data_IF_238716657859
#
_entry.id   IF_238716657859
#
_cell.length_a   1.000
_cell.length_b   1.000
_cell.length_c   1.000
_cell.angle_alpha   90.00
_cell.angle_beta   90.00
_cell.angle_gamma   90.00
#
_symmetry.space_group_name_H-M   'P 1'
#
loop_
_entity.id
_entity.type
_entity.pdbx_description
1 polymer ?
#
# COMPACT_ATOMS: atom_id res chain seq x y z
N UNK A 1 8.32 6.12 -1.73
CA UNK A 1 8.74 6.75 -0.49
C UNK A 1 8.03 6.61 0.38
N UNK A 2 6.89 7.03 0.21
CA UNK A 2 5.60 7.19 1.37
C UNK A 2 5.03 5.84 1.57
N UNK A 3 5.12 4.70 0.22
CA UNK A 3 4.45 3.75 0.11
C UNK A 3 4.99 2.55 1.34
N UNK A 4 6.71 2.96 1.05
CA UNK A 4 7.50 1.95 1.74
C UNK A 4 7.16 2.03 3.12
N UNK A 5 7.26 3.85 3.38
CA UNK A 5 6.10 3.82 5.06
C UNK A 5 5.77 3.21 5.64
N UNK A 6 4.72 3.44 4.88
CA UNK A 6 3.06 2.79 5.25
C UNK A 6 3.21 1.24 5.62
N UNK A 7 3.37 0.60 4.47
CA UNK A 7 4.34 -0.70 4.32
C UNK A 7 5.10 -1.28 5.34
N UNK A 8 6.32 -0.82 5.88
CA UNK A 8 6.67 -1.13 6.43
C UNK A 8 6.90 -0.19 8.43
N UNK A 9 6.38 0.74 8.43
CA UNK A 9 6.54 1.62 9.08
C UNK A 9 7.69 1.84 9.48
N UNK A 10 8.28 3.48 10.12
CA UNK A 10 9.36 4.09 10.03
C UNK A 10 9.14 5.19 11.36
N UNK A 11 10.46 5.06 12.22
CA UNK A 11 10.70 6.06 13.14
C UNK A 11 11.64 7.06 12.45
N UNK A 12 10.91 8.47 12.43
CA UNK A 12 12.12 9.69 11.80
C UNK A 12 12.22 10.34 12.55
N UNK A 13 13.77 10.34 12.91
CA UNK A 13 14.23 11.68 14.12
C UNK A 13 14.15 13.07 13.81
N UNK A 14 13.54 13.80 15.11
CA UNK A 14 13.07 15.12 14.60
C UNK A 14 14.49 15.67 14.75
N UNK A 15 14.45 16.48 13.60
CA UNK A 15 16.00 17.20 13.25
C UNK A 15 15.21 18.68 13.75
N UNK A 16 15.83 19.78 14.15
CA UNK A 16 15.32 21.34 13.96
C UNK A 16 14.81 22.06 13.24
N UNK A 17 15.24 21.43 12.00
CA UNK A 17 14.75 21.80 10.88
C UNK A 17 13.34 21.46 10.86
N UNK A 18 13.38 19.99 11.06
CA UNK A 18 11.63 19.46 11.01
C UNK A 18 10.80 20.02 12.04
N UNK A 19 11.58 20.69 13.01
CA UNK A 19 10.76 20.96 14.62
C UNK A 19 10.38 22.10 13.79
N UNK A 20 11.42 23.09 13.35
CA UNK A 20 11.06 24.69 12.56
C UNK A 20 9.61 24.72 11.88
N UNK A 21 10.15 23.76 10.73
CA UNK A 21 9.11 23.37 9.76
C UNK A 21 7.71 23.04 10.14
N UNK A 22 7.72 22.17 11.33
CA UNK A 22 6.09 21.74 11.74
C UNK A 22 5.61 22.79 12.50
N UNK A 23 6.49 23.52 13.17
CA UNK A 23 6.01 24.93 13.96
C UNK A 23 5.43 25.93 12.55
N UNK A 24 6.19 25.66 12.02
CA UNK A 24 4.97 27.08 10.72
C UNK A 24 3.62 26.13 10.36
N UNK A 25 3.49 24.90 10.31
CA UNK A 25 2.31 24.49 10.02
C UNK A 25 1.05 24.20 11.43
N UNK A 26 1.57 24.85 12.32
CA UNK A 26 0.65 25.36 13.40
C UNK A 26 0.89 23.85 14.45
N UNK A 27 1.91 22.89 14.28
CA UNK A 27 2.45 22.04 14.75
C UNK A 27 3.21 22.15 15.89
N UNK A 28 3.28 21.93 17.06
CA UNK A 28 3.83 22.07 18.36
C UNK A 28 4.65 20.68 18.69
N UNK A 29 6.18 20.38 18.54
CA UNK A 29 6.63 18.90 19.10
C UNK A 29 6.65 19.27 20.55
N UNK A 30 6.54 18.57 21.39
CA UNK A 30 6.90 18.78 22.34
C UNK A 30 8.75 18.67 22.46
N UNK A 31 9.65 18.86 23.40
CA UNK A 31 10.86 19.04 23.38
C UNK A 31 11.24 17.69 24.02
N UNK A 32 10.94 17.03 24.45
CA UNK A 32 11.18 16.02 24.49
C UNK A 32 11.03 14.86 23.64
N UNK A 33 10.30 15.32 22.59
CA UNK A 33 9.99 14.19 21.11
C UNK A 33 11.25 14.49 20.25
N UNK A 34 11.71 12.88 20.19
CA UNK A 34 12.97 12.56 19.41
C UNK A 34 13.18 12.09 18.28
N UNK A 35 11.41 11.59 18.06
CA UNK A 35 11.43 10.09 16.93
C UNK A 35 9.99 10.90 16.72
N UNK A 36 9.60 10.90 15.63
CA UNK A 36 7.87 10.99 14.86
C UNK A 36 7.93 9.05 14.73
N UNK A 37 7.12 8.59 14.79
CA UNK A 37 6.80 7.20 14.77
C UNK A 37 5.47 7.17 13.43
N UNK A 38 6.09 6.38 12.26
CA UNK A 38 4.91 5.91 11.36
C UNK A 38 4.70 4.31 11.78
N UNK A 39 3.27 4.46 12.27
CA UNK A 39 2.65 2.72 12.23
C UNK A 39 3.03 1.87 11.19
N UNK A 40 3.16 0.86 11.16
CA UNK A 40 3.06 0.01 9.80
C UNK A 40 1.50 -0.27 9.44
N UNK A 41 1.92 -0.10 8.37
CA UNK A 41 -0.07 -0.35 7.64
C UNK A 41 0.19 -1.17 6.26
N UNK A 42 0.39 -2.67 6.22
CA UNK A 42 0.56 -3.45 5.40
C UNK A 42 -0.17 -3.99 4.16
N UNK A 43 -0.27 -2.98 3.47
CA UNK A 43 -1.52 -2.95 2.41
C UNK A 43 -1.25 -3.99 1.54
N UNK A 44 0.36 -4.25 1.15
CA UNK A 44 0.29 -4.89 -0.18
C UNK A 44 0.80 -6.50 0.18
N UNK A 45 1.37 -6.83 1.03
CA UNK A 45 1.43 -8.27 1.92
C UNK A 45 0.04 -8.55 2.36
N UNK A 46 -0.65 -8.12 3.22
CA UNK A 46 -1.87 -8.35 3.87
C UNK A 46 -3.01 -8.63 2.65
N UNK A 47 -3.06 -7.26 1.39
CA UNK A 47 -3.74 -7.76 0.31
C UNK A 47 -3.20 -9.21 0.04
N UNK A 48 -1.72 -9.05 -0.66
CA UNK A 48 -1.87 -10.70 -1.19
C UNK A 48 -2.22 -11.90 -0.18
N UNK A 49 -1.93 -11.66 0.84
CA UNK A 49 -2.25 -13.07 2.16
C UNK A 49 -3.98 -13.25 1.75
N UNK A 50 -4.26 -12.19 1.93
CA UNK A 50 -5.68 -11.93 1.71
C UNK A 50 -6.53 -12.82 0.83
N UNK A 51 -5.63 -12.87 -0.28
CA UNK A 51 -6.02 -13.39 -1.78
C UNK A 51 -5.65 -14.79 -2.27
N UNK A 52 -3.83 -14.89 -1.17
CA UNK A 52 -3.47 -15.95 -2.00
C UNK A 52 -4.17 -17.29 -2.26
N UNK A 53 -5.20 -17.99 -1.76
CA UNK A 53 -5.97 -18.81 -1.43
C UNK A 53 -6.67 -18.83 -2.95
N UNK A 54 -6.99 -17.49 -3.38
CA UNK A 54 -8.15 -17.13 -4.62
C UNK A 54 -7.00 -17.16 -5.79
N UNK A 55 -6.02 -16.40 -5.53
CA UNK A 55 -4.93 -16.66 -6.52
C UNK A 55 -4.83 -18.36 -6.97
N UNK A 56 -4.42 -18.72 -5.87
CA UNK A 56 -3.89 -20.74 -6.02
C UNK A 56 -4.67 -21.33 -7.10
N UNK A 57 -6.06 -20.67 -6.90
CA UNK A 57 -7.15 -21.79 -7.80
C UNK A 57 -7.52 -21.24 -9.27
N UNK A 58 -6.96 -19.79 -9.35
CA UNK A 58 -7.29 -18.95 -10.50
C UNK A 58 -5.95 -19.05 -10.99
N UNK A 59 -4.70 -19.38 -10.57
CA UNK A 59 -3.10 -19.78 -11.21
C UNK A 59 -3.77 -21.13 -11.66
N UNK A 60 -4.12 -21.94 -10.94
CA UNK A 60 -4.27 -23.60 -11.43
C UNK A 60 -5.35 -23.74 -12.73
N UNK A 61 -6.48 -22.50 -12.67
CA UNK A 61 -7.40 -22.85 -13.89
C UNK A 61 -6.80 -21.95 -14.87
N UNK A 62 -5.80 -21.01 -14.84
CA UNK A 62 -5.30 -20.46 -15.75
C UNK A 62 -3.76 -21.01 -16.87
N UNK A 63 -3.37 -21.96 -15.82
CA UNK A 63 -2.15 -23.16 -16.16
C UNK A 63 -2.91 -24.08 -17.00
N UNK A 64 -4.39 -25.11 -16.93
CA UNK A 64 -4.76 -25.50 -17.39
C UNK A 64 -5.17 -25.33 -18.97
N UNK A 65 -5.36 -24.07 -18.92
CA UNK A 65 -6.08 -23.04 -20.49
C UNK A 65 -4.25 -22.90 -21.16
N UNK A 66 -3.51 -22.38 -20.26
CA UNK A 66 -1.94 -22.60 -21.39
C UNK A 66 -1.89 -23.66 -21.67
N UNK A 67 -1.71 -24.85 -21.15
CA UNK A 67 -1.53 -26.08 -21.32
C UNK A 67 -2.31 -26.82 -22.64
N UNK A 68 -3.52 -26.56 -22.38
CA UNK A 68 -4.35 -26.54 -23.47
C UNK A 68 -4.80 -26.01 -24.95
N UNK A 69 -3.53 -25.22 -24.54
CA UNK A 69 -3.27 -23.72 -25.83
C UNK A 69 -4.22 -23.15 -26.15
N UNK A 70 -5.38 -22.92 -25.07
CA UNK A 70 -6.32 -21.90 -25.03
C UNK A 70 -5.75 -20.71 -24.70
N UNK A 71 -4.86 -20.35 -24.16
CA UNK A 71 -4.60 -18.83 -23.92
C UNK A 71 -2.73 -19.04 -24.16
N UNK A 72 -2.17 -17.96 -24.06
CA UNK A 72 -0.63 -18.19 -23.65
C UNK A 72 -0.36 -18.05 -22.23
N UNK A 73 1.11 -18.11 -22.11
CA UNK A 73 1.69 -18.26 -20.84
C UNK A 73 0.98 -16.94 -20.29
N UNK A 74 1.61 -16.14 -21.23
CA UNK A 74 2.07 -14.93 -20.87
C UNK A 74 0.74 -14.27 -20.36
N UNK A 75 -0.54 -14.46 -21.43
CA UNK A 75 -1.69 -13.74 -20.87
C UNK A 75 -2.20 -14.44 -19.66
N UNK A 76 -1.75 -16.09 -19.06
CA UNK A 76 -2.23 -16.49 -17.95
C UNK A 76 -1.57 -15.74 -16.67
N UNK A 77 -0.24 -15.18 -16.89
CA UNK A 77 0.42 -14.30 -16.12
C UNK A 77 -0.51 -13.18 -16.12
N UNK A 78 -0.27 -12.05 -16.74
CA UNK A 78 -0.93 -10.71 -17.14
C UNK A 78 -2.25 -10.52 -16.36
N UNK A 79 -3.46 -11.54 -16.47
CA UNK A 79 -4.33 -12.13 -15.99
C UNK A 79 -4.40 -12.31 -14.39
N UNK A 80 -3.71 -13.24 -13.75
CA UNK A 80 -3.04 -13.41 -12.96
C UNK A 80 -2.91 -11.95 -12.02
N UNK A 81 -1.97 -11.36 -12.66
CA UNK A 81 -1.56 -9.94 -12.01
C UNK A 81 -2.41 -8.67 -12.25
N UNK A 82 -3.04 -9.10 -12.84
CA UNK A 82 -4.58 -8.26 -12.97
C UNK A 82 -5.61 -8.41 -12.08
N UNK A 83 -5.67 -9.46 -11.57
CA UNK A 83 -6.58 -9.64 -10.66
C UNK A 83 -5.78 -9.10 -9.40
N UNK A 84 -4.78 -9.94 -8.37
CA UNK A 84 -4.13 -9.63 -7.41
C UNK A 84 -4.39 -7.61 -7.68
N UNK A 85 -4.08 -7.14 -8.62
CA UNK A 85 -4.12 -5.74 -8.72
C UNK A 85 -4.97 -5.08 -7.71
N UNK A 86 -6.05 -5.64 -8.40
CA UNK A 86 -7.44 -4.84 -8.44
C UNK A 86 -7.81 -5.57 -6.57
N UNK A 87 -7.49 -6.44 -6.41
CA UNK A 87 -7.54 -7.52 -4.87
C UNK A 87 -7.08 -5.95 -3.89
N UNK A 88 -5.38 -6.13 -3.94
CA UNK A 88 -4.57 -5.00 -3.37
C UNK A 88 -5.52 -3.70 -3.75
N UNK A 89 -5.96 -3.11 -4.69
CA UNK A 89 -6.32 -2.07 -4.87
C UNK A 89 -7.92 -1.78 -3.84
N UNK A 90 -8.61 -2.93 -3.86
CA UNK A 90 -9.79 -2.91 -2.75
C UNK A 90 -9.28 -3.03 -1.34
N UNK A 91 -8.58 -4.01 -1.05
CA UNK A 91 -8.10 -4.32 0.24
C UNK A 91 -7.43 -3.18 0.46
N UNK A 92 -7.07 -1.47 0.35
CA UNK A 92 -6.24 -0.36 0.22
C UNK A 92 -7.90 0.18 0.84
N UNK A 93 -8.53 0.29 -0.32
CA UNK A 93 -9.87 0.70 -0.12
C UNK A 93 -10.55 0.44 1.55
N UNK A 94 -10.85 -0.75 1.11
CA UNK A 94 -11.89 -1.34 2.71
C UNK A 94 -11.05 -1.52 3.52
N UNK A 95 -9.86 -1.90 3.36
CA UNK A 95 -8.86 -2.53 4.44
C UNK A 95 -9.23 -1.56 6.11
N UNK A 96 -8.78 -2.49 7.86
CA UNK A 96 -8.88 -1.36 8.63
C UNK A 96 -7.31 -1.65 8.57
N UNK A 97 -6.81 -0.21 8.71
CA UNK A 97 -5.49 0.16 8.73
C UNK A 97 -5.73 0.72 10.56
N UNK A 98 -4.21 0.85 10.69
CA UNK A 98 -4.25 1.74 11.67
C UNK A 98 -4.31 3.34 11.30
N UNK A 99 -5.57 4.05 11.84
CA UNK A 99 -5.35 5.38 11.99
C UNK A 99 -4.76 6.51 11.76
N UNK A 100 -4.71 7.40 11.21
CA UNK A 100 -3.88 8.65 10.77
C UNK A 100 -4.17 9.22 12.46
N UNK A 101 -3.13 9.89 12.78
CA UNK A 101 -2.69 10.52 14.05
C UNK A 101 -3.65 11.82 14.00
N UNK A 102 -4.83 12.06 14.70
CA UNK A 102 -5.13 13.34 14.58
C UNK A 102 -4.53 14.37 14.41
N UNK A 103 -3.35 14.77 13.93
CA UNK A 103 -2.19 15.91 13.19
C UNK A 103 -2.47 15.61 11.73
N UNK A 104 -1.76 14.44 11.39
CA UNK A 104 -2.12 13.78 10.12
C UNK A 104 -3.65 13.59 9.29
N UNK A 105 -4.93 13.98 10.31
CA UNK A 105 -6.22 14.37 9.94
C UNK A 105 -6.50 15.25 9.53
N UNK A 106 -6.11 16.32 10.57
CA UNK A 106 -6.36 17.81 10.21
C UNK A 106 -5.37 18.40 9.17
N UNK A 107 -4.05 17.66 8.65
CA UNK A 107 -3.54 18.07 7.35
C UNK A 107 -4.12 17.77 6.67
N UNK A 108 -4.69 16.50 6.30
CA UNK A 108 -5.33 15.89 5.08
C UNK A 108 -6.80 16.23 4.88
N UNK A 109 -7.59 16.57 5.64
CA UNK A 109 -8.80 16.67 5.86
C UNK A 109 -9.78 15.24 5.69
N UNK A 110 -9.21 14.23 6.25
CA UNK A 110 -9.66 13.03 5.98
C UNK A 110 -9.15 11.67 7.35
N UNK A 111 -10.02 10.72 7.50
CA UNK A 111 -8.98 9.73 8.28
C UNK A 111 -8.85 8.30 7.34
N UNK A 112 -8.75 8.62 6.17
CA UNK A 112 -8.39 7.11 5.61
C UNK A 112 -6.72 7.22 5.59
N UNK A 113 -6.36 5.97 6.00
CA UNK A 113 -5.01 6.08 6.42
C UNK A 113 -3.86 6.09 4.93
N UNK A 114 -4.42 5.29 3.95
CA UNK A 114 -3.85 5.16 2.72
C UNK A 114 -4.32 6.30 1.58
N UNK A 115 -5.43 6.50 1.64
CA UNK A 115 -6.59 7.40 0.97
C UNK A 115 -6.09 8.49 0.64
N UNK A 116 -4.91 9.60 -0.13
CA UNK A 116 -4.77 10.64 -0.41
C UNK A 116 -4.76 10.85 -1.36
N UNK A 117 -6.19 11.55 -2.23
CA UNK A 117 -6.26 11.80 -3.99
C UNK A 117 -5.81 10.45 -4.56
N UNK A 118 -6.07 9.27 -3.46
CA UNK A 118 -6.39 7.97 -4.42
C UNK A 118 -4.99 7.80 -5.35
N UNK A 119 -3.45 8.66 -5.16
CA UNK A 119 -2.43 8.55 -5.58
C UNK A 119 -1.77 6.74 -5.33
N UNK A 120 -2.16 6.61 -4.20
CA UNK A 120 -1.35 5.08 -4.00
C UNK A 120 -2.17 3.75 -4.32
N UNK A 121 -3.60 3.91 -5.13
CA UNK A 121 -3.89 2.78 -5.77
C UNK A 121 -4.15 2.85 -6.84
N UNK A 122 -3.55 4.10 -7.67
CA UNK A 122 -3.95 4.72 -9.11
C UNK A 122 -2.34 4.35 -9.96
N UNK A 123 -1.67 4.38 -8.88
CA UNK A 123 0.00 3.96 -9.23
C UNK A 123 0.22 2.77 -9.36
N UNK A 124 -0.61 1.83 -8.65
CA UNK A 124 0.27 0.44 -8.01
C UNK A 124 0.08 0.22 -9.39
N UNK A 125 1.50 -0.99 -10.45
CA UNK A 125 0.96 -1.55 -11.42
C UNK A 125 1.75 -2.82 -11.40
N UNK A 126 1.53 -3.57 -11.96
CA UNK A 126 2.46 -5.00 -12.55
C UNK A 126 3.21 -4.98 -13.56
N UNK A 127 4.18 -5.85 -13.31
CA UNK A 127 4.69 -6.38 -15.08
C UNK A 127 5.40 -7.44 -14.79
N UNK A 128 4.75 -8.27 -15.61
CA UNK A 128 4.88 -9.61 -16.29
C UNK A 128 6.37 -9.77 -16.77
N UNK A 129 7.55 -10.61 -16.17
CA UNK A 129 8.89 -10.94 -17.34
C UNK A 129 9.09 -12.44 -18.05
N UNK A 130 8.79 -12.60 -19.23
CA UNK A 130 9.10 -13.89 -19.49
C UNK A 130 10.83 -13.80 -19.40
N UNK A 131 11.23 -15.30 -19.46
CA UNK A 131 12.53 -15.83 -19.67
C UNK A 131 12.58 -16.66 -20.74
#
# INVERSE_FOLDING_TARGET
LKAIFNEYGANIPVTDKMRKKLLTLGVHLRDDTHFISIPERPFLRAGYDAYEGSLAKLMQSLVGQALAGTITPERALERAAKELKKHIQSHIEKGSFVPNSELTQKLKGGNHPLIDEKKLMDTLEYEVHMK
#
